data_IF_666952905170
#
_entry.id   IF_666952905170
#
_cell.length_a   1.000
_cell.length_b   1.000
_cell.length_c   1.000
_cell.angle_alpha   90.00
_cell.angle_beta   90.00
_cell.angle_gamma   90.00
#
_symmetry.space_group_name_H-M   'P 1'
#
loop_
_entity.id
_entity.type
_entity.pdbx_description
1 polymer ?
#
# COMPACT_ATOMS: atom_id res chain seq x y z
N UNK A 1 15.15 -18.76 2.63
CA UNK A 1 14.28 -18.34 2.13
C UNK A 1 13.16 -18.07 3.39
N UNK A 2 13.41 -16.77 3.68
CA UNK A 2 12.96 -16.31 5.20
C UNK A 2 10.87 -15.82 4.86
N UNK A 3 10.44 -15.19 5.28
CA UNK A 3 9.21 -14.74 5.73
C UNK A 3 8.77 -13.86 5.08
N UNK A 4 9.91 -12.47 5.05
CA UNK A 4 9.65 -11.18 4.47
C UNK A 4 10.02 -11.80 2.46
N UNK A 5 11.32 -12.66 2.31
CA UNK A 5 11.32 -13.10 1.21
C UNK A 5 10.05 -13.78 0.61
N UNK A 6 9.53 -14.53 0.68
CA UNK A 6 7.84 -15.33 0.62
C UNK A 6 6.87 -14.24 0.39
N UNK A 7 6.79 -13.35 1.03
CA UNK A 7 5.69 -12.55 1.40
C UNK A 7 6.16 -11.68 -0.21
N UNK A 8 7.36 -11.08 -0.14
CA UNK A 8 8.04 -10.20 -1.24
C UNK A 8 7.92 -10.79 -2.90
N UNK A 9 7.88 -12.01 -2.68
CA UNK A 9 7.94 -12.61 -4.02
C UNK A 9 6.35 -13.19 -4.13
N UNK A 10 5.69 -13.47 -3.55
CA UNK A 10 4.34 -13.28 -3.93
C UNK A 10 3.47 -12.19 -4.53
N UNK A 11 3.99 -10.60 -2.98
CA UNK A 11 3.99 -9.52 -3.57
C UNK A 11 4.10 -9.43 -5.26
N UNK A 12 5.19 -9.45 -5.38
CA UNK A 12 6.16 -9.02 -6.90
C UNK A 12 5.53 -9.86 -7.81
N UNK A 13 5.18 -10.93 -8.01
CA UNK A 13 4.78 -11.62 -8.54
C UNK A 13 3.06 -11.79 -9.13
N UNK A 14 2.64 -11.05 -8.27
CA UNK A 14 0.95 -10.10 -8.76
C UNK A 14 1.00 -8.94 -8.58
N UNK A 15 2.29 -8.13 -8.93
CA UNK A 15 2.07 -6.68 -9.68
C UNK A 15 2.13 -6.05 -8.06
N UNK A 16 1.99 -6.04 -7.11
CA UNK A 16 2.13 -5.46 -5.81
C UNK A 16 3.07 -4.82 -5.20
N UNK A 17 2.99 -2.93 -5.03
CA UNK A 17 3.82 -2.77 -4.09
C UNK A 17 4.64 -2.40 -2.82
N UNK A 18 3.98 -3.24 -1.80
CA UNK A 18 3.94 -3.55 -0.78
C UNK A 18 2.82 -4.08 -0.02
N UNK A 19 2.75 -3.92 1.62
CA UNK A 19 1.30 -4.39 2.71
C UNK A 19 0.80 -2.89 2.63
N UNK A 20 0.15 -2.76 3.84
CA UNK A 20 -0.67 -1.84 4.22
C UNK A 20 -2.02 -2.44 5.26
N UNK A 21 -1.83 -1.78 6.08
CA UNK A 21 -2.94 -2.19 7.45
C UNK A 21 -3.79 -1.33 7.03
N UNK A 22 -5.30 -2.02 6.67
CA UNK A 22 -6.94 -1.69 6.37
C UNK A 22 -6.79 -0.47 7.18
N UNK A 23 -6.74 -0.30 8.72
CA UNK A 23 -7.66 0.08 9.57
C UNK A 23 -6.74 1.34 10.39
N UNK A 24 -5.31 1.36 9.80
CA UNK A 24 -4.39 2.15 10.01
C UNK A 24 -3.33 2.77 8.85
N UNK A 25 -2.88 4.35 9.47
CA UNK A 25 -1.96 4.72 7.74
C UNK A 25 -0.72 4.31 8.25
N UNK A 26 -0.52 2.57 8.45
CA UNK A 26 0.27 1.93 8.77
C UNK A 26 0.96 1.17 6.98
N UNK A 27 1.62 1.14 6.32
CA UNK A 27 1.92 1.09 5.03
C UNK A 27 3.32 0.86 4.66
N UNK A 28 4.40 -0.51 3.64
CA UNK A 28 5.62 -0.62 3.82
C UNK A 28 5.71 -1.04 2.65
N UNK A 29 6.86 -0.68 1.71
CA UNK A 29 7.12 -1.29 0.17
C UNK A 29 8.17 -2.84 0.28
N UNK A 30 8.30 -3.05 -0.70
CA UNK A 30 9.12 -4.24 -0.76
C UNK A 30 10.27 -4.28 -0.31
N UNK A 31 10.94 -3.02 -0.62
CA UNK A 31 12.46 -2.66 -0.01
C UNK A 31 12.51 -2.18 1.92
N UNK A 32 11.51 -2.00 2.25
CA UNK A 32 11.17 -2.05 3.83
C UNK A 32 10.02 -3.13 4.14
N UNK A 33 9.62 -4.33 3.86
CA UNK A 33 8.62 -5.05 3.86
C UNK A 33 8.56 -5.43 4.96
N UNK A 34 7.80 -5.51 6.02
CA UNK A 34 8.28 -5.92 7.83
C UNK A 34 9.22 -5.10 8.27
N UNK A 35 8.75 -4.05 7.88
CA UNK A 35 9.89 -2.69 8.46
C UNK A 35 9.62 -2.05 10.03
N UNK A 36 10.09 -1.60 10.25
CA UNK A 36 10.09 -0.74 11.92
C UNK A 36 8.85 -0.65 12.20
N UNK A 37 7.58 -0.73 11.56
CA UNK A 37 6.02 -1.03 12.14
C UNK A 37 6.08 -2.17 13.06
N UNK A 38 5.30 -2.04 14.01
CA UNK A 38 5.07 -3.36 14.93
C UNK A 38 4.99 -4.96 14.32
N UNK A 39 6.03 -5.12 12.88
CA UNK A 39 6.47 -6.08 12.58
C UNK A 39 4.86 -5.89 11.62
N UNK A 40 5.03 -7.06 10.42
CA UNK A 40 3.44 -7.35 10.12
C UNK A 40 2.43 -7.86 10.59
N UNK A 41 1.43 -7.09 10.88
CA UNK A 41 0.38 -7.49 11.50
C UNK A 41 -0.62 -8.40 10.65
N UNK A 42 -1.46 -9.17 11.25
CA UNK A 42 -2.24 -10.39 10.76
C UNK A 42 -3.39 -10.29 9.69
N UNK A 43 -3.74 -8.74 9.69
CA UNK A 43 -4.88 -8.37 8.87
C UNK A 43 -3.79 -7.02 7.43
N UNK A 44 -2.97 -7.33 7.47
CA UNK A 44 -2.06 -6.85 6.76
C UNK A 44 -2.45 -7.20 4.88
N UNK A 45 -2.71 -6.04 3.99
CA UNK A 45 -3.40 -6.73 2.74
C UNK A 45 -2.13 -6.21 1.53
N UNK A 46 -2.31 -6.55 1.05
CA UNK A 46 -1.32 -6.13 -0.31
C UNK A 46 -1.47 -4.58 -1.10
N UNK A 47 -0.91 -3.81 -1.45
CA UNK A 47 -1.22 -2.65 -1.70
C UNK A 47 -0.84 -2.26 -2.88
N UNK A 48 -0.96 -0.82 -3.54
CA UNK A 48 -0.82 -0.07 -4.17
C UNK A 48 0.44 0.68 -3.99
N UNK A 49 1.01 1.48 -4.45
CA UNK A 49 1.92 2.68 -3.72
C UNK A 49 1.45 3.88 -4.74
N UNK A 50 0.83 4.80 -4.30
CA UNK A 50 -0.14 6.05 -4.59
C UNK A 50 0.74 7.11 -4.24
N UNK A 51 1.33 8.04 -4.56
CA UNK A 51 2.23 9.40 -5.06
C UNK A 51 1.05 10.28 -4.36
N UNK A 52 1.35 11.07 -3.15
CA UNK A 52 1.24 12.38 -2.62
C UNK A 52 1.78 13.65 -3.53
N UNK A 53 0.65 14.72 -2.93
CA UNK A 53 1.68 16.14 -4.09
C UNK A 53 2.74 16.21 -3.22
N UNK A 54 2.56 16.12 -1.84
CA UNK A 54 3.68 16.30 -1.20
C UNK A 54 5.57 15.71 -1.97
N UNK A 55 5.39 14.52 -2.63
CA UNK A 55 6.45 13.93 -2.86
C UNK A 55 6.40 12.91 -1.75
N UNK A 56 5.86 12.56 -0.98
CA UNK A 56 5.62 11.42 -0.18
C UNK A 56 4.84 10.15 -0.96
N UNK A 57 4.89 8.85 -0.19
CA UNK A 57 3.82 8.06 -0.32
C UNK A 57 2.78 7.43 -0.04
N UNK A 58 1.72 7.25 -0.45
CA UNK A 58 0.61 6.20 0.41
C UNK A 58 1.13 4.80 -0.07
N UNK A 59 0.21 3.83 0.94
CA UNK A 59 -0.16 2.35 0.35
C UNK A 59 -1.79 2.11 0.39
N UNK A 60 -2.11 1.74 -0.44
CA UNK A 60 -3.81 1.62 -0.41
C UNK A 60 -4.10 -0.28 -1.08
N UNK A 61 -5.01 -0.53 -0.48
CA UNK A 61 -5.57 -1.92 -0.98
C UNK A 61 -6.75 -2.00 -1.24
N UNK A 62 -7.28 -0.62 -1.31
CA UNK A 62 -9.21 -0.35 -2.14
C UNK A 62 -8.82 -0.46 -3.76
N UNK A 63 -7.55 -0.32 -4.09
CA UNK A 63 -7.64 -1.13 -5.58
C UNK A 63 -7.81 -2.84 -5.41
N UNK A 64 -8.28 -3.28 -6.70
CA UNK A 64 -8.24 -4.47 -7.16
C UNK A 64 -7.54 -4.63 -8.62
N UNK A 65 -6.75 -3.60 -8.98
CA UNK A 65 -5.93 -3.48 -9.92
C UNK A 65 -5.05 -2.50 -9.66
N UNK A 66 -3.40 -2.32 -10.42
CA UNK A 66 -2.59 -1.50 -10.68
C UNK A 66 -3.66 0.15 -11.05
N UNK A 67 -3.77 1.17 -10.36
CA UNK A 67 -4.65 2.44 -10.53
C UNK A 67 -3.99 2.99 -11.62
N UNK A 68 -4.60 4.04 -12.14
CA UNK A 68 -4.94 4.50 -13.22
C UNK A 68 -4.11 6.06 -12.46
N UNK A 69 -3.20 7.51 -12.98
CA UNK A 69 -3.17 8.42 -12.69
C UNK A 69 -4.91 9.47 -12.95
N UNK A 70 -5.79 8.67 -13.73
CA UNK A 70 -7.21 9.10 -13.11
C UNK A 70 -7.64 8.85 -11.99
N UNK A 71 -7.68 7.17 -11.83
CA UNK A 71 -8.83 6.69 -10.96
C UNK A 71 -7.52 7.33 -9.32
N UNK A 72 -6.39 7.38 -9.21
CA UNK A 72 -5.68 7.68 -8.22
C UNK A 72 -6.30 9.32 -7.75
N UNK A 73 -6.20 10.22 -8.95
CA UNK A 73 -7.61 11.70 -8.77
C UNK A 73 -8.49 11.58 -8.03
N UNK A 74 -9.12 10.85 -8.68
CA UNK A 74 -10.56 10.59 -8.25
C UNK A 74 -10.92 9.90 -6.82
N UNK A 75 -9.70 8.71 -6.44
CA UNK A 75 -9.73 8.52 -5.18
C UNK A 75 -9.53 9.98 -4.08
N UNK A 76 -8.88 10.80 -4.40
CA UNK A 76 -7.92 11.84 -3.37
C UNK A 76 -9.22 12.69 -3.55
N UNK A 77 -10.05 12.95 -4.28
CA UNK A 77 -11.00 14.27 -4.48
C UNK A 77 -11.77 13.38 -3.50
N UNK A 78 -12.44 11.89 -3.59
CA UNK A 78 -13.51 11.55 -2.42
C UNK A 78 -13.18 11.55 -1.28
N UNK A 79 -11.76 11.23 -0.68
CA UNK A 79 -10.84 11.36 0.64
C UNK A 79 -11.03 13.03 0.73
N UNK A 80 -11.15 13.60 0.12
CA UNK A 80 -10.92 15.58 0.16
C UNK A 80 -12.61 15.59 0.86
N UNK A 81 -13.35 14.94 0.24
CA UNK A 81 -15.20 15.29 0.81
C UNK A 81 -15.47 14.33 1.60
N UNK A 82 -14.78 13.20 2.30
CA UNK A 82 -15.30 12.53 3.00
C UNK A 82 -14.62 12.79 4.67
N UNK A 83 -13.77 13.69 4.31
CA UNK A 83 -12.76 14.39 5.41
C UNK A 83 -13.28 15.83 6.00
N UNK A 84 -13.91 16.31 5.13
CA UNK A 84 -14.10 18.25 5.16
C UNK A 84 -16.04 18.04 5.40
#
# INVERSE_FOLDING_TARGET
>A
MDVRTIVASYLEYHGFDGLCHPDTECGCGLSDLIGPCEGAQSDCRPSYRIPLRNGETFFTADFDHRPTEAEIRDYWKKLEERNG
#
